data_IF_892440505431
#
_entry.id   IF_892440505431
#
_cell.length_a   1.000
_cell.length_b   1.000
_cell.length_c   1.000
_cell.angle_alpha   90.00
_cell.angle_beta   90.00
_cell.angle_gamma   90.00
#
_symmetry.space_group_name_H-M   'P 1'
#
loop_
_entity.id
_entity.type
_entity.pdbx_description
1 polymer ?
#
# COMPACT_ATOMS: atom_id res chain seq x y z
N UNK A 1 5.08 13.34 10.51
CA UNK A 1 4.67 12.19 9.06
C UNK A 1 5.96 12.03 8.23
N UNK A 2 6.53 12.99 7.20
CA UNK A 2 7.04 12.41 6.34
C UNK A 2 8.50 11.78 7.19
N UNK A 3 9.18 11.78 8.18
CA UNK A 3 10.41 11.16 8.69
C UNK A 3 10.07 9.65 8.96
N UNK A 4 8.45 9.60 9.26
CA UNK A 4 8.13 7.87 9.94
C UNK A 4 7.81 7.08 8.32
N UNK A 5 7.83 7.58 6.94
CA UNK A 5 7.19 7.61 5.90
C UNK A 5 8.91 6.68 5.55
N UNK A 6 9.91 8.13 5.33
CA UNK A 6 11.09 7.25 4.94
C UNK A 6 11.48 6.27 6.08
N UNK A 7 11.45 6.47 7.36
CA UNK A 7 11.96 5.53 8.21
C UNK A 7 11.02 3.95 7.50
N UNK A 8 9.63 3.94 7.23
CA UNK A 8 9.18 2.91 6.86
C UNK A 8 10.28 1.78 5.46
N UNK A 9 10.11 3.00 4.86
CA UNK A 9 10.53 2.50 3.56
C UNK A 9 12.57 2.10 4.08
N UNK A 10 13.08 2.54 4.92
CA UNK A 10 13.85 1.67 5.81
C UNK A 10 14.41 0.57 5.96
N UNK A 11 12.88 0.78 6.56
CA UNK A 11 12.51 -0.80 7.00
C UNK A 11 11.29 -2.01 6.38
N UNK A 12 11.49 -1.71 5.18
CA UNK A 12 10.51 -2.47 4.05
C UNK A 12 10.63 -3.85 4.25
N UNK A 13 11.94 -4.97 4.42
CA UNK A 13 11.35 -5.72 4.46
C UNK A 13 11.01 -6.31 5.75
N UNK A 14 11.21 -5.83 7.35
CA UNK A 14 10.24 -6.12 7.83
C UNK A 14 8.78 -5.78 7.79
N UNK A 15 8.76 -4.94 7.53
CA UNK A 15 7.25 -4.44 7.36
C UNK A 15 6.31 -5.39 6.68
N UNK A 16 7.18 -5.34 5.34
CA UNK A 16 6.06 -6.39 4.48
C UNK A 16 6.32 -7.83 4.86
N UNK A 17 7.40 -8.39 5.97
CA UNK A 17 7.17 -9.63 6.12
C UNK A 17 5.77 -9.74 7.59
N UNK A 18 6.10 -8.53 8.59
CA UNK A 18 4.92 -8.48 8.96
C UNK A 18 3.57 -8.40 7.71
N UNK A 19 3.59 -7.40 7.27
CA UNK A 19 2.23 -7.19 6.32
C UNK A 19 2.04 -8.31 5.52
N UNK A 20 2.71 -9.48 5.63
CA UNK A 20 2.21 -10.50 4.51
C UNK A 20 1.77 -11.42 5.62
N UNK A 21 2.24 -12.09 7.04
CA UNK A 21 1.93 -12.41 7.90
C UNK A 21 0.12 -11.69 8.70
N UNK A 22 0.32 -11.09 8.72
CA UNK A 22 -0.95 -10.01 9.19
C UNK A 22 -2.03 -10.20 8.25
N UNK A 23 -1.72 -10.47 6.71
CA UNK A 23 -2.90 -10.56 5.80
C UNK A 23 -3.45 -12.28 5.39
N UNK A 24 -1.76 -13.41 6.24
CA UNK A 24 -2.65 -14.42 6.15
C UNK A 24 -3.74 -15.02 7.59
N UNK A 25 -3.03 -13.61 9.11
CA UNK A 25 -3.77 -13.61 9.76
C UNK A 25 -5.40 -13.24 9.31
N UNK A 26 -5.69 -12.44 8.38
CA UNK A 26 -7.18 -11.70 8.39
C UNK A 26 -7.64 -12.75 7.20
N UNK A 27 -6.75 -13.56 5.94
CA UNK A 27 -7.48 -14.49 4.81
C UNK A 27 -8.21 -15.73 6.30
N UNK A 28 -7.33 -16.11 6.96
CA UNK A 28 -8.13 -17.31 7.91
C UNK A 28 -9.62 -16.82 9.10
N UNK A 29 -8.94 -15.22 9.18
CA UNK A 29 -11.15 -14.62 9.52
C UNK A 29 -12.14 -14.65 8.49
N UNK A 30 -11.73 -14.83 7.39
CA UNK A 30 -12.71 -14.60 6.38
C UNK A 30 -13.74 -14.97 6.71
N UNK A 31 -14.22 -16.15 7.15
CA UNK A 31 -15.80 -17.13 7.49
C UNK A 31 -15.93 -16.39 8.61
N UNK A 32 -15.48 -15.37 9.21
CA UNK A 32 -15.76 -14.87 10.72
C UNK A 32 -16.82 -13.48 9.77
N UNK A 33 -15.38 -12.54 9.05
CA UNK A 33 -16.04 -11.50 8.85
C UNK A 33 -17.32 -11.42 7.42
N UNK A 34 -17.77 -12.58 6.65
CA UNK A 34 -19.10 -12.89 6.18
C UNK A 34 -19.60 -13.11 7.13
N UNK A 35 -19.96 -13.89 8.11
CA UNK A 35 -20.85 -14.14 9.17
C UNK A 35 -21.26 -12.97 9.56
N UNK A 36 -20.18 -11.78 10.17
CA UNK A 36 -20.84 -10.61 10.61
C UNK A 36 -21.28 -9.56 9.76
N UNK A 37 -20.74 -10.22 8.18
CA UNK A 37 -20.97 -8.69 7.65
C UNK A 37 -20.31 -7.85 7.42
N UNK A 38 -19.35 -8.34 6.18
CA UNK A 38 -18.14 -7.13 4.92
C UNK A 38 -19.06 -5.30 5.51
N UNK A 39 -19.99 -5.08 5.19
CA UNK A 39 -20.44 -4.27 5.07
C UNK A 39 -20.73 -3.22 6.72
N UNK A 40 -20.93 -4.00 7.56
CA UNK A 40 -20.70 -4.08 8.87
C UNK A 40 -19.53 -3.08 9.25
N UNK A 41 -18.59 -4.65 9.27
CA UNK A 41 -17.26 -3.96 10.00
C UNK A 41 -16.43 -3.00 9.10
N UNK A 42 -16.91 -2.58 7.77
CA UNK A 42 -16.03 -1.78 6.94
C UNK A 42 -15.36 -0.39 7.66
N UNK A 43 -16.50 0.30 8.67
CA UNK A 43 -16.14 1.57 8.60
C UNK A 43 -15.37 1.66 9.86
N UNK A 44 -15.12 0.73 11.27
CA UNK A 44 -14.35 -0.02 12.22
C UNK A 44 -13.23 0.20 11.46
N UNK A 45 -13.04 -1.20 11.03
CA UNK A 45 -11.70 -1.66 9.91
C UNK A 45 -11.55 -0.62 9.44
N UNK A 46 -11.76 0.43 8.60
CA UNK A 46 -11.13 1.59 7.65
C UNK A 46 -11.01 2.26 8.43
N UNK A 47 -10.78 2.99 9.95
CA UNK A 47 -10.74 3.49 10.72
C UNK A 47 -9.23 3.44 11.19
N UNK A 48 -9.14 1.72 11.53
CA UNK A 48 -8.28 1.16 12.00
C UNK A 48 -7.22 1.67 11.13
N UNK A 49 -7.28 0.52 9.95
CA UNK A 49 -6.14 1.32 8.77
C UNK A 49 -6.18 2.26 8.73
N UNK A 50 -6.53 3.28 8.96
CA UNK A 50 -6.40 4.89 8.64
C UNK A 50 -5.37 5.38 9.70
N UNK A 51 -5.28 5.46 10.70
CA UNK A 51 -4.56 5.26 12.01
C UNK A 51 -3.10 4.73 11.52
N UNK A 52 -3.14 3.52 11.42
CA UNK A 52 -1.88 2.65 11.43
C UNK A 52 -1.30 2.75 10.06
N UNK A 53 -1.98 3.29 9.28
CA UNK A 53 -1.28 3.18 7.41
C UNK A 53 -0.98 4.87 7.38
N UNK A 54 -1.82 5.69 7.91
CA UNK A 54 -1.56 6.98 7.98
C UNK A 54 -0.53 7.10 8.79
N UNK A 55 0.10 6.70 10.21
CA UNK A 55 0.96 7.10 10.90
C UNK A 55 2.21 6.70 10.22
N UNK A 56 2.32 5.81 9.55
CA UNK A 56 3.51 4.76 8.94
C UNK A 56 3.89 5.22 7.38
N UNK A 57 2.50 5.41 6.74
CA UNK A 57 3.26 5.23 5.24
C UNK A 57 1.93 7.00 4.85
N UNK A 58 1.64 7.74 5.53
CA UNK A 58 1.09 8.87 5.15
C UNK A 58 -0.38 8.46 3.83
N UNK A 59 -1.27 7.03 4.34
CA UNK A 59 -2.02 7.01 3.83
C UNK A 59 -3.31 7.58 3.08
N UNK A 60 -3.42 7.50 1.69
CA UNK A 60 -4.76 8.69 1.44
C UNK A 60 -5.73 7.57 1.43
N UNK A 61 -5.82 6.53 1.75
CA UNK A 61 -6.89 6.00 1.83
C UNK A 61 -7.53 5.15 0.40
N UNK A 62 -6.98 5.25 -0.35
CA UNK A 62 -7.35 5.20 -1.81
C UNK A 62 -8.10 3.63 -2.07
N UNK A 63 -7.81 2.58 -1.24
CA UNK A 63 -8.90 1.33 -1.05
C UNK A 63 -7.96 0.35 -1.51
N UNK A 64 -7.05 0.70 -2.75
CA UNK A 64 -6.08 -0.37 -3.63
C UNK A 64 -4.63 -0.02 -2.91
N UNK A 65 -4.49 -1.07 -1.74
CA UNK A 65 -3.19 -0.79 -1.47
C UNK A 65 -2.32 -1.69 -2.43
N UNK A 66 -0.73 -0.87 -2.67
CA UNK A 66 0.17 -1.60 -2.79
C UNK A 66 1.50 -1.35 -2.59
N UNK A 67 1.67 -1.00 -1.22
CA UNK A 67 2.67 -0.83 -0.34
C UNK A 67 3.71 -1.94 -0.33
N UNK A 68 2.83 -3.35 -0.70
CA UNK A 68 4.06 -4.45 -0.71
C UNK A 68 4.88 -4.39 -1.89
N UNK A 69 4.24 -4.09 -3.24
CA UNK A 69 4.72 -3.72 -4.36
C UNK A 69 5.47 -2.58 -5.14
N UNK A 70 6.05 -1.41 -3.53
CA UNK A 70 6.51 -0.30 -3.82
C UNK A 70 7.54 -0.67 -2.31
N UNK A 71 8.34 -0.89 -2.21
CA UNK A 71 8.81 -0.73 -1.22
C UNK A 71 8.37 -0.20 -0.03
N UNK A 72 7.17 -0.70 0.69
CA UNK A 72 6.59 0.58 1.54
C UNK A 72 6.39 2.13 1.34
N UNK A 73 6.48 2.71 0.23
CA UNK A 73 6.72 3.82 -0.20
C UNK A 73 4.78 3.88 -0.93
N UNK A 74 3.81 4.63 -0.43
CA UNK A 74 2.47 4.81 -0.94
C UNK A 74 2.78 5.72 -1.90
N UNK A 75 2.48 5.35 -3.26
CA UNK A 75 2.70 6.27 -4.30
C UNK A 75 1.70 7.42 -4.69
N UNK A 76 0.20 7.30 -3.61
CA UNK A 76 -0.60 8.18 -3.59
C UNK A 76 0.16 9.80 -2.53
N UNK A 77 1.29 9.59 -2.81
CA UNK A 77 2.01 10.92 -1.59
C UNK A 77 2.66 11.46 -3.10
N UNK A 78 2.39 10.92 -4.31
CA UNK A 78 3.38 11.38 -5.09
C UNK A 78 2.18 12.84 -5.62
N UNK A 79 3.23 14.11 -5.87
CA UNK A 79 1.88 15.32 -5.79
C UNK A 79 1.66 14.83 -7.47
N UNK A 80 1.78 14.65 -8.15
CA UNK A 80 1.54 14.39 -9.76
C UNK A 80 0.49 13.58 -9.55
N UNK A 81 0.20 12.39 -8.08
CA UNK A 81 -0.53 10.98 -8.39
C UNK A 81 -0.55 9.87 -9.29
N UNK A 82 0.86 9.89 -9.75
CA UNK A 82 1.38 8.90 -10.57
C UNK A 82 1.23 7.43 -9.64
N UNK A 83 0.52 6.82 -10.24
CA UNK A 83 0.16 5.44 -9.64
C UNK A 83 1.31 4.44 -10.62
N UNK A 84 2.11 4.45 -11.63
CA UNK A 84 3.13 4.08 -11.98
C UNK A 84 4.26 5.07 -12.46
N UNK A 85 4.93 5.22 -11.69
CA UNK A 85 5.80 5.91 -12.07
C UNK A 85 7.49 5.40 -12.41
N UNK A 86 8.36 6.24 -11.95
CA UNK A 86 8.82 7.67 -12.23
C UNK A 86 8.44 8.42 -13.01
N UNK A 87 8.41 10.10 -12.98
CA UNK A 87 7.72 10.40 -14.12
C UNK A 87 8.84 11.24 -14.96
N UNK A 88 10.13 11.20 -14.53
CA UNK A 88 11.60 11.70 -14.92
C UNK A 88 11.34 12.79 -14.27
N UNK A 89 11.08 13.36 -13.45
CA UNK A 89 10.57 15.12 -13.24
C UNK A 89 11.54 15.25 -11.43
N UNK A 90 12.50 13.73 -11.21
CA UNK A 90 13.23 13.75 -10.06
C UNK A 90 14.63 14.44 -10.27
N UNK A 91 14.98 15.44 -9.55
CA UNK A 91 16.12 16.19 -8.83
C UNK A 91 17.53 15.27 -9.30
N UNK A 92 18.89 15.82 -9.27
CA UNK A 92 19.76 15.08 -9.02
C UNK A 92 20.11 14.65 -7.64
N UNK A 93 19.73 15.41 -6.78
CA UNK A 93 19.76 15.17 -5.42
C UNK A 93 18.48 13.93 -5.06
N UNK A 94 17.99 13.69 -5.88
CA UNK A 94 16.35 12.62 -5.63
C UNK A 94 14.96 13.41 -4.56
N UNK A 95 14.99 14.80 -5.46
CA UNK A 95 13.66 14.99 -4.67
C UNK A 95 12.79 15.34 -5.73
N UNK A 96 11.98 16.08 -5.46
CA UNK A 96 10.82 16.11 -6.34
C UNK A 96 10.55 17.36 -6.87
N UNK A 97 10.66 17.35 -8.43
CA UNK A 97 10.51 18.94 -9.54
C UNK A 97 9.43 19.56 -8.80
N UNK A 98 8.37 18.85 -8.30
CA UNK A 98 7.18 19.82 -7.72
C UNK A 98 7.25 20.31 -6.40
N UNK A 99 7.29 19.23 -5.41
CA UNK A 99 8.15 19.19 -3.97
C UNK A 99 9.13 19.49 -3.72
N UNK A 100 10.48 20.52 -3.89
CA UNK A 100 11.80 20.24 -3.85
C UNK A 100 12.14 20.15 -2.34
N UNK A 101 11.26 20.01 -1.21
CA UNK A 101 11.42 20.02 0.15
C UNK A 101 11.45 18.22 0.55
N UNK A 102 10.59 17.36 -0.61
CA UNK A 102 10.13 16.18 -0.57
C UNK A 102 11.52 15.16 -1.47
N UNK A 103 11.59 13.80 -0.86
CA UNK A 103 12.53 13.46 -1.47
C UNK A 103 11.22 12.30 -2.68
N UNK A 104 11.66 12.36 -3.82
CA UNK A 104 10.71 11.29 -4.65
C UNK A 104 10.18 10.48 -4.32
N UNK A 105 8.93 10.07 -4.65
CA UNK A 105 7.96 9.18 -3.76
C UNK A 105 8.62 7.99 -4.48
N UNK A 106 8.99 7.56 -5.51
CA UNK A 106 9.39 6.68 -6.59
C UNK A 106 10.93 5.97 -6.60
N UNK A 107 11.60 7.21 -6.42
CA UNK A 107 13.43 6.74 -5.81
C UNK A 107 12.70 6.19 -4.32
N UNK A 108 12.19 6.38 -3.48
CA UNK A 108 11.40 6.05 -2.55
C UNK A 108 11.04 4.56 -2.45
N UNK A 109 10.14 4.27 -3.60
CA UNK A 109 10.04 2.95 -3.60
C UNK A 109 11.19 1.95 -4.42
N UNK A 110 11.64 2.56 -4.91
CA UNK A 110 13.03 1.19 -5.55
C UNK A 110 13.31 1.28 -4.64
N UNK A 111 14.27 2.03 -3.95
CA UNK A 111 15.21 1.63 -2.82
C UNK A 111 14.38 0.88 -1.51
N UNK A 112 12.98 0.53 -1.29
CA UNK A 112 12.60 0.08 -0.41
C UNK A 112 12.40 -1.61 -0.95
N UNK A 113 11.82 -1.22 -2.58
CA UNK A 113 11.64 -2.71 -3.35
C UNK A 113 13.09 -3.39 -2.86
N UNK A 114 14.23 -3.00 -3.40
CA UNK A 114 15.63 -3.46 -3.09
C UNK A 114 15.96 -4.28 -1.69
N UNK A 115 15.07 -3.61 -1.24
CA UNK A 115 15.14 -4.30 0.70
C UNK A 115 14.21 -5.92 0.85
N UNK A 116 12.83 -6.05 -0.02
CA UNK A 116 12.37 -6.97 0.01
C UNK A 116 12.53 -7.99 -1.43
N UNK A 117 12.54 -9.28 -0.49
CA UNK A 117 12.84 -10.30 -1.51
C UNK A 117 11.45 -10.25 -3.04
N UNK A 118 12.35 -10.14 -4.15
CA UNK A 118 11.36 -10.18 -5.01
C UNK A 118 10.70 -9.00 -5.44
N UNK A 119 11.48 -8.22 -4.31
CA UNK A 119 10.37 -6.41 -4.46
C UNK A 119 10.64 -6.06 -5.73
N UNK A 120 11.57 -5.75 -6.38
CA UNK A 120 11.85 -5.20 -8.01
C UNK A 120 11.23 -5.67 -8.84
N UNK A 121 11.01 -7.13 -9.28
CA UNK A 121 9.93 -7.72 -9.76
C UNK A 121 8.64 -7.06 -9.59
N UNK A 122 8.23 -7.26 -8.37
CA UNK A 122 6.71 -6.79 -8.18
C UNK A 122 6.88 -5.71 -8.08
N UNK A 123 7.34 -4.36 -7.92
CA UNK A 123 7.23 -3.24 -8.79
C UNK A 123 7.56 -2.62 -10.45
N UNK A 124 7.56 -3.71 -10.84
CA UNK A 124 7.50 -3.36 -12.63
C UNK A 124 6.51 -4.40 -12.90
N UNK A 125 5.60 -4.31 -12.26
CA UNK A 125 4.24 -4.89 -12.37
C UNK A 125 2.94 -3.15 -12.38
N UNK A 126 2.74 -3.19 -13.73
CA UNK A 126 1.91 -1.79 -13.84
C UNK A 126 0.36 -1.77 -12.91
N UNK A 127 0.40 -1.06 -12.45
CA UNK A 127 -0.76 -0.99 -11.58
C UNK A 127 -1.85 -0.44 -11.92
N UNK A 128 -3.18 -0.64 -11.68
CA UNK A 128 -4.45 -0.25 -12.61
C UNK A 128 -4.53 0.99 -11.89
N UNK A 129 -5.54 1.17 -12.84
CA UNK A 129 -6.24 2.84 -12.56
C UNK A 129 -7.17 2.86 -11.23
N UNK A 130 -6.56 4.57 -10.48
CA UNK A 130 -7.73 4.20 -9.10
C UNK A 130 -8.44 4.61 -9.04
N UNK A 131 -9.48 3.17 -8.82
CA UNK A 131 -10.91 3.36 -8.63
C UNK A 131 -11.64 4.43 -7.71
N UNK A 132 -11.70 5.28 -7.81
CA UNK A 132 -12.19 6.48 -6.72
C UNK A 132 -13.72 5.86 -6.13
N UNK A 133 -14.23 4.75 -6.30
CA UNK A 133 -15.48 4.23 -5.34
C UNK A 133 -14.64 3.85 -4.05
N UNK A 134 -13.59 3.40 -4.22
CA UNK A 134 -13.12 2.63 -3.09
C UNK A 134 -12.45 3.97 -1.95
N UNK A 135 -12.27 4.99 -2.56
CA UNK A 135 -11.87 5.91 -1.40
C UNK A 135 -12.72 6.08 -0.35
N UNK A 136 -11.84 5.84 1.14
CA UNK A 136 -12.00 5.50 2.30
C UNK A 136 -12.62 4.49 2.71
N UNK A 137 -12.49 3.50 1.78
CA UNK A 137 -12.93 1.97 2.25
C UNK A 137 -11.63 1.33 2.21
N UNK A 138 -11.70 0.33 3.16
CA UNK A 138 -10.28 -0.55 4.21
C UNK A 138 -10.08 -1.51 2.65
N UNK A 139 -8.66 -1.17 2.45
CA UNK A 139 -8.19 -2.39 1.45
C UNK A 139 -7.61 -3.32 1.87
N UNK A 140 -7.37 -3.57 3.30
CA UNK A 140 -7.36 -4.76 4.10
C UNK A 140 -8.52 -6.13 3.67
N UNK A 141 -9.73 -5.70 3.98
CA UNK A 141 -10.83 -6.54 3.45
C UNK A 141 -11.36 -6.32 2.04
N UNK A 142 -10.88 -5.49 1.26
CA UNK A 142 -10.81 -5.67 -0.33
C UNK A 142 -10.08 -6.75 -0.31
N UNK A 143 -9.06 -6.77 -0.01
CA UNK A 143 -7.59 -8.20 -0.54
C UNK A 143 -8.19 -9.07 0.26
N UNK A 144 -8.70 -9.47 1.04
CA UNK A 144 -9.46 -10.73 1.85
C UNK A 144 -10.53 -10.93 1.55
N UNK A 145 -11.63 -10.38 0.64
CA UNK A 145 -12.43 -10.84 -0.34
C UNK A 145 -12.01 -11.25 -1.59
N UNK A 146 -10.98 -10.40 -2.01
CA UNK A 146 -10.21 -11.13 -3.87
C UNK A 146 -9.42 -12.15 -3.40
N UNK A 147 -8.82 -12.08 -2.21
CA UNK A 147 -8.22 -13.43 -2.39
C UNK A 147 -9.44 -14.81 -1.79
N UNK A 148 -10.13 -14.56 -1.27
CA UNK A 148 -11.07 -15.37 -0.90
C UNK A 148 -11.85 -16.22 -1.91
N UNK A 149 -12.45 -15.52 -2.62
CA UNK A 149 -12.60 -15.53 -4.23
C UNK A 149 -12.19 -16.13 -5.15
N UNK A 150 -10.77 -15.49 -5.15
CA UNK A 150 -9.60 -16.47 -6.24
C UNK A 150 -9.73 -18.01 -5.62
N UNK A 151 -9.23 -18.03 -4.32
CA UNK A 151 -9.76 -19.73 -3.98
C UNK A 151 -10.66 -20.49 -4.02
N UNK A 152 -11.86 -19.66 -4.15
CA UNK A 152 -13.27 -20.48 -4.35
C UNK A 152 -12.85 -21.05 -6.20
N UNK A 153 -12.49 -19.50 -6.68
CA UNK A 153 -12.71 -20.30 -8.47
C UNK A 153 -11.78 -21.11 -8.38
N UNK A 154 -10.72 -21.50 -7.82
CA UNK A 154 -9.33 -22.40 -8.46
C UNK A 154 -9.70 -23.66 -7.52
N UNK A 155 -11.00 -24.03 -6.85
CA UNK A 155 -11.16 -25.36 -6.50
C UNK A 155 -12.41 -25.82 -7.06
#
# INVERSE_FOLDING_TARGET
MYSVRLWSVRHARGLNTFYRRFEAALLRLHGAFEALGYERIEKPVAGIERAVKGLLFDCRMCGQCVLSSTGMSCPMNCPKTLRNGPCGGVRDNGNCEVRPDMRCVWVEAYRGSERIPGGIAAMSTVQLAVDQRLQGRSSWLKVVREKAAAKSSAA
#
